data_IF_187985578192
#
_entry.id   IF_187985578192
#
_cell.length_a   1.000
_cell.length_b   1.000
_cell.length_c   1.000
_cell.angle_alpha   90.00
_cell.angle_beta   90.00
_cell.angle_gamma   90.00
#
_symmetry.space_group_name_H-M   'P 1'
#
loop_
_entity.id
_entity.type
_entity.pdbx_description
1 polymer ?
#
# COMPACT_ATOMS: atom_id res chain seq x y z
N UNK A 1 44.85 111.46 -38.89
CA UNK A 1 44.84 109.82 -39.16
C UNK A 1 44.05 109.34 -37.08
N UNK A 2 42.82 108.82 -37.46
CA UNK A 2 42.07 108.05 -36.83
C UNK A 2 41.84 106.72 -36.10
N UNK A 3 42.70 106.00 -35.29
CA UNK A 3 42.74 104.48 -35.05
C UNK A 3 41.60 103.60 -35.20
N UNK A 4 41.16 102.71 -35.70
CA UNK A 4 39.97 101.78 -35.55
C UNK A 4 40.22 100.69 -34.14
N UNK A 5 39.48 101.37 -33.45
CA UNK A 5 39.33 100.41 -32.41
C UNK A 5 38.60 98.44 -32.59
N UNK A 6 39.48 97.70 -31.94
CA UNK A 6 39.17 96.81 -32.44
C UNK A 6 37.75 96.21 -31.29
N UNK A 7 36.76 95.71 -31.81
CA UNK A 7 35.87 95.02 -31.06
C UNK A 7 36.33 93.92 -30.32
N UNK A 8 35.56 93.53 -29.34
CA UNK A 8 35.78 92.47 -28.23
C UNK A 8 34.64 91.44 -28.82
N UNK A 9 35.14 90.00 -29.16
CA UNK A 9 33.37 89.02 -29.17
C UNK A 9 33.26 89.31 -27.46
N UNK A 10 32.28 89.09 -26.94
CA UNK A 10 31.52 88.59 -26.17
C UNK A 10 30.89 87.56 -26.37
N UNK A 11 31.84 86.43 -25.79
CA UNK A 11 31.10 85.13 -25.61
C UNK A 11 29.57 84.74 -24.80
N UNK A 12 28.62 84.58 -25.70
CA UNK A 12 27.47 84.39 -24.98
C UNK A 12 27.61 83.18 -23.37
N UNK A 13 27.19 83.24 -22.88
CA UNK A 13 26.92 81.96 -21.42
C UNK A 13 26.39 80.82 -21.78
N UNK A 14 27.24 79.31 -22.20
CA UNK A 14 26.00 78.54 -22.13
C UNK A 14 24.65 78.44 -21.28
N UNK A 15 23.42 78.07 -21.53
CA UNK A 15 22.66 77.41 -20.80
C UNK A 15 22.83 76.64 -19.88
N UNK A 16 22.67 77.23 -18.56
CA UNK A 16 22.98 76.18 -17.34
C UNK A 16 21.81 74.88 -17.82
N UNK A 17 23.06 73.80 -17.54
CA UNK A 17 21.91 72.24 -17.57
C UNK A 17 21.79 72.04 -16.23
N UNK A 18 20.33 72.22 -16.36
CA UNK A 18 20.03 71.73 -14.73
C UNK A 18 20.31 70.56 -14.40
N UNK A 19 21.19 69.53 -13.09
CA UNK A 19 20.77 68.58 -13.16
C UNK A 19 19.54 67.63 -13.44
N UNK A 20 19.00 66.83 -14.37
CA UNK A 20 18.00 66.24 -13.91
C UNK A 20 18.14 65.14 -12.62
N UNK A 21 17.47 65.48 -11.77
CA UNK A 21 17.33 64.67 -10.67
C UNK A 21 16.63 63.23 -11.49
N UNK A 22 17.56 62.31 -11.37
CA UNK A 22 17.13 60.41 -11.58
C UNK A 22 16.85 60.12 -10.58
N UNK A 23 15.26 60.40 -10.69
CA UNK A 23 14.18 59.98 -9.48
C UNK A 23 14.25 58.39 -9.20
N UNK A 24 15.09 57.80 -8.04
CA UNK A 24 14.87 56.94 -7.45
C UNK A 24 13.80 55.36 -7.75
N UNK A 25 13.37 55.27 -9.01
CA UNK A 25 13.11 54.43 -9.54
C UNK A 25 13.22 52.93 -8.94
N UNK A 26 14.36 52.81 -9.14
CA UNK A 26 14.99 51.75 -8.60
C UNK A 26 15.04 51.48 -6.62
N UNK A 27 14.73 52.03 -6.24
CA UNK A 27 14.17 52.68 -4.59
C UNK A 27 13.19 52.15 -4.46
N UNK A 28 11.57 52.66 -4.81
CA UNK A 28 10.55 52.11 -4.75
C UNK A 28 10.10 51.09 -5.20
N UNK A 29 10.67 50.24 -6.44
CA UNK A 29 10.43 49.08 -7.27
C UNK A 29 11.20 48.00 -6.14
N UNK A 30 12.00 48.22 -5.40
CA UNK A 30 12.74 47.00 -4.52
C UNK A 30 11.78 47.27 -3.41
N UNK A 31 11.14 48.30 -3.12
CA UNK A 31 10.46 48.07 -1.60
C UNK A 31 9.45 47.66 -1.94
N UNK A 32 8.85 47.10 -3.03
CA UNK A 32 7.49 46.99 -3.65
C UNK A 32 7.32 44.86 -3.55
N UNK A 33 8.82 45.03 -3.82
CA UNK A 33 9.52 43.79 -3.92
C UNK A 33 9.98 43.00 -2.70
N UNK A 34 10.06 43.27 -2.09
CA UNK A 34 10.59 43.38 -0.44
C UNK A 34 9.13 43.11 0.32
N UNK A 35 8.07 43.98 0.31
CA UNK A 35 7.00 43.70 0.53
C UNK A 35 5.96 42.36 0.34
N UNK A 36 6.05 42.41 -1.25
CA UNK A 36 5.50 40.97 -1.81
C UNK A 36 6.02 40.02 -1.45
N UNK A 37 7.43 39.81 -1.17
CA UNK A 37 8.00 39.07 -0.84
C UNK A 37 7.71 38.42 0.91
N UNK A 38 7.61 39.45 1.58
CA UNK A 38 7.37 38.72 2.51
C UNK A 38 5.96 38.64 3.18
N UNK A 39 4.65 39.59 2.36
CA UNK A 39 3.56 38.56 2.12
C UNK A 39 3.37 37.19 1.51
N UNK A 40 4.27 36.83 0.94
CA UNK A 40 4.30 35.66 0.52
C UNK A 40 5.13 34.49 1.27
N UNK A 41 6.18 34.83 1.77
CA UNK A 41 6.36 33.98 3.40
C UNK A 41 5.30 34.01 4.28
N UNK A 42 5.31 34.88 4.41
CA UNK A 42 3.88 34.96 5.47
C UNK A 42 2.55 34.33 5.43
N UNK A 43 2.41 33.98 3.86
CA UNK A 43 1.10 33.13 3.43
C UNK A 43 2.36 31.54 3.10
N UNK A 44 2.66 31.52 3.03
CA UNK A 44 3.80 30.22 3.24
C UNK A 44 3.90 29.84 4.42
N UNK A 45 4.11 30.39 5.64
CA UNK A 45 4.15 30.06 6.64
C UNK A 45 2.45 29.78 7.44
N UNK A 46 1.94 30.55 6.80
CA UNK A 46 0.34 30.85 7.13
C UNK A 46 -0.35 29.27 6.58
N UNK A 47 0.01 28.91 5.59
CA UNK A 47 -0.22 27.74 4.79
C UNK A 47 0.12 26.60 5.56
N UNK A 48 1.51 26.56 5.93
CA UNK A 48 2.39 25.45 6.30
C UNK A 48 1.70 25.05 7.97
N UNK A 49 0.84 25.86 8.35
CA UNK A 49 0.66 25.82 9.85
C UNK A 49 -1.36 25.48 9.89
N UNK A 50 -1.39 25.80 8.78
CA UNK A 50 -2.58 25.94 9.01
C UNK A 50 -3.39 24.20 8.03
N UNK A 51 -2.24 24.46 6.85
CA UNK A 51 -2.59 23.14 6.27
C UNK A 51 -1.94 21.52 6.63
N UNK A 52 -1.36 21.66 8.00
CA UNK A 52 -0.80 19.90 7.99
C UNK A 52 -2.06 19.12 7.58
N UNK A 53 -1.82 18.31 6.66
CA UNK A 53 -2.19 16.97 6.22
C UNK A 53 -2.38 16.10 7.36
N UNK A 54 -3.60 15.91 7.67
CA UNK A 54 -3.37 14.93 9.00
C UNK A 54 -3.03 13.39 8.57
N UNK A 55 -1.97 13.24 8.91
CA UNK A 55 -1.38 11.51 7.86
C UNK A 55 -1.43 10.91 9.16
N UNK A 56 -2.58 11.14 9.88
CA UNK A 56 -2.43 9.91 11.16
C UNK A 56 -3.17 8.94 10.53
N UNK A 57 -3.63 9.06 9.50
CA UNK A 57 -4.70 8.10 9.39
C UNK A 57 -3.30 6.71 8.52
N UNK A 58 -3.24 5.45 9.12
CA UNK A 58 -2.32 4.32 8.72
C UNK A 58 -2.46 3.79 7.55
N UNK A 59 -2.04 2.90 7.18
CA UNK A 59 -1.82 2.23 5.94
C UNK A 59 -3.02 0.98 6.42
N UNK A 60 -4.43 1.13 5.46
CA UNK A 60 -5.58 0.47 5.68
C UNK A 60 -6.14 -0.56 4.25
N UNK A 61 -6.00 -2.00 4.58
CA UNK A 61 -6.42 -2.53 3.53
C UNK A 61 -8.20 -2.67 3.63
N UNK A 62 -8.69 -1.63 1.79
CA UNK A 62 -10.39 -1.78 1.56
C UNK A 62 -10.47 -3.40 0.71
N UNK A 63 -11.46 -3.87 0.87
CA UNK A 63 -11.66 -4.89 0.07
C UNK A 63 -12.90 -4.74 -0.57
N UNK A 64 -13.06 -5.25 -1.62
CA UNK A 64 -14.44 -5.17 -2.25
C UNK A 64 -15.21 -6.19 -1.71
N UNK A 65 -17.00 -5.86 -1.70
CA UNK A 65 -17.77 -6.85 -0.81
C UNK A 65 -17.48 -8.38 -1.24
N UNK A 66 -17.44 -9.31 -0.71
CA UNK A 66 -17.03 -10.28 -1.23
C UNK A 66 -18.49 -11.61 -0.46
N UNK A 67 -18.86 -12.05 -1.58
CA UNK A 67 -20.11 -13.23 -0.98
C UNK A 67 -18.92 -14.89 -0.74
N UNK A 68 -19.14 -15.17 0.43
CA UNK A 68 -18.64 -16.43 0.86
C UNK A 68 -19.87 -17.60 0.24
N UNK A 69 -19.30 -18.47 -0.32
CA UNK A 69 -19.93 -19.81 -0.78
C UNK A 69 -20.04 -21.07 0.24
N UNK A 70 -18.67 -21.04 1.11
CA UNK A 70 -18.55 -21.89 2.00
C UNK A 70 -18.17 -21.94 3.36
N UNK A 71 -18.57 -22.55 4.40
CA UNK A 71 -18.21 -22.39 5.71
C UNK A 71 -16.96 -22.66 5.77
N UNK A 72 -16.15 -22.39 6.80
CA UNK A 72 -14.36 -23.19 7.08
C UNK A 72 -14.68 -23.98 7.65
N UNK A 73 -14.00 -25.05 7.00
CA UNK A 73 -14.29 -26.69 7.44
C UNK A 73 -12.72 -27.13 7.80
N UNK A 74 -12.37 -26.20 8.77
CA UNK A 74 -10.81 -26.78 9.54
C UNK A 74 -11.60 -26.74 11.21
N UNK A 75 -11.35 -27.88 11.65
CA UNK A 75 -11.62 -28.66 13.10
C UNK A 75 -10.71 -28.43 13.78
N UNK A 76 -11.03 -27.93 15.07
CA UNK A 76 -10.03 -28.16 16.69
C UNK A 76 -9.71 -29.66 16.98
N UNK A 77 -8.50 -29.22 16.93
CA UNK A 77 -7.39 -30.89 16.79
C UNK A 77 -6.77 -31.14 15.85
N UNK A 78 -7.33 -30.68 14.22
CA UNK A 78 -6.46 -30.77 13.16
C UNK A 78 -4.82 -29.87 13.40
N UNK A 79 -3.98 -30.59 12.71
CA UNK A 79 -2.65 -29.67 12.51
C UNK A 79 -2.24 -29.97 11.12
N UNK A 80 -1.40 -28.61 10.06
CA UNK A 80 -1.15 -28.54 9.16
C UNK A 80 0.11 -28.19 8.87
N UNK A 81 0.39 -28.90 8.51
CA UNK A 81 2.04 -28.82 8.22
C UNK A 81 2.70 -27.99 6.74
N UNK A 82 3.34 -27.35 6.63
CA UNK A 82 3.52 -26.31 5.83
C UNK A 82 5.31 -26.17 5.49
N UNK A 83 5.84 -26.80 4.20
CA UNK A 83 7.22 -26.26 3.64
C UNK A 83 7.37 -25.00 2.76
N UNK A 84 7.98 -24.08 3.24
CA UNK A 84 7.98 -22.95 2.83
C UNK A 84 9.31 -22.53 2.35
N UNK A 85 9.96 -22.22 1.12
CA UNK A 85 11.07 -21.65 0.39
C UNK A 85 11.13 -20.26 0.44
N UNK A 86 12.10 -19.32 0.88
CA UNK A 86 12.05 -18.27 0.78
C UNK A 86 14.40 -18.09 1.06
N UNK A 87 14.37 -17.24 -0.09
CA UNK A 87 15.95 -17.17 -0.25
C UNK A 87 16.46 -18.70 -0.49
N UNK A 88 16.23 -19.68 -1.16
CA UNK A 88 16.48 -20.81 -1.21
C UNK A 88 16.77 -21.65 -0.03
N UNK A 89 15.99 -20.91 1.05
CA UNK A 89 16.14 -21.15 2.24
C UNK A 89 14.54 -22.40 2.74
N UNK A 90 15.00 -23.52 2.50
CA UNK A 90 13.49 -24.48 3.29
C UNK A 90 13.65 -24.42 4.65
N UNK A 91 12.08 -24.27 4.71
CA UNK A 91 11.98 -23.93 6.18
C UNK A 91 10.45 -24.52 6.85
N UNK A 92 9.87 -24.67 7.79
CA UNK A 92 8.39 -25.32 8.32
C UNK A 92 8.07 -24.52 8.94
N UNK A 93 6.64 -24.48 8.84
CA UNK A 93 5.42 -23.71 9.38
C UNK A 93 4.62 -24.57 9.54
N UNK A 94 3.80 -24.49 11.20
CA UNK A 94 3.19 -25.68 12.03
C UNK A 94 1.86 -24.82 12.12
N UNK A 95 0.39 -24.67 11.65
CA UNK A 95 -0.40 -24.75 12.15
C UNK A 95 -1.31 -25.49 13.02
N UNK A 96 -1.58 -24.97 14.10
CA UNK A 96 -2.45 -26.01 15.12
C UNK A 96 -3.86 -25.70 15.15
N UNK A 97 -5.25 -26.18 15.40
CA UNK A 97 -6.60 -25.74 15.32
C UNK A 97 -6.43 -25.81 16.54
N UNK A 98 -7.26 -24.95 17.55
CA UNK A 98 -8.06 -25.21 18.91
C UNK A 98 -9.17 -24.41 18.92
N UNK A 99 -9.61 -25.41 19.84
CA UNK A 99 -11.40 -24.45 19.97
C UNK A 99 -10.80 -23.15 20.85
N UNK A 100 -11.91 -22.19 21.12
CA UNK A 100 -11.52 -21.15 21.42
C UNK A 100 -13.20 -20.54 22.07
N UNK A 101 -13.53 -19.96 22.87
CA UNK A 101 -14.81 -19.61 22.93
C UNK A 101 -15.47 -18.57 22.09
N UNK A 102 -16.14 -19.03 20.76
CA UNK A 102 -17.32 -18.97 19.86
C UNK A 102 -15.94 -18.99 18.84
N UNK A 103 -14.83 -19.19 18.95
CA UNK A 103 -14.20 -19.39 17.15
C UNK A 103 -13.27 -20.73 17.59
N UNK A 104 -13.50 -20.79 15.96
CA UNK A 104 -11.64 -21.56 15.98
C UNK A 104 -10.68 -21.17 16.14
N UNK A 105 -9.51 -21.18 16.66
CA UNK A 105 -8.02 -20.61 16.72
C UNK A 105 -7.26 -21.62 15.85
N UNK A 106 -6.86 -20.62 15.23
CA UNK A 106 -5.60 -20.48 14.44
C UNK A 106 -4.28 -20.75 14.64
N UNK A 107 -3.42 -21.15 15.72
CA UNK A 107 -1.98 -21.19 16.25
C UNK A 107 -0.92 -21.69 15.14
N UNK A 108 0.08 -20.30 14.97
CA UNK A 108 1.32 -21.25 14.39
C UNK A 108 2.64 -21.37 16.09
N UNK A 109 2.70 -22.48 15.58
CA UNK A 109 3.50 -23.37 16.66
C UNK A 109 5.10 -22.39 16.75
N UNK A 110 5.61 -22.55 15.90
CA UNK A 110 6.86 -21.66 16.09
C UNK A 110 7.24 -20.33 16.17
N UNK A 111 6.02 -19.43 16.29
CA UNK A 111 6.05 -18.52 16.70
C UNK A 111 5.82 -17.84 18.07
N UNK A 112 6.70 -17.41 18.65
CA UNK A 112 6.77 -16.59 19.95
C UNK A 112 6.51 -15.48 20.17
N UNK A 113 6.03 -14.92 19.43
CA UNK A 113 5.57 -13.32 19.34
C UNK A 113 4.24 -13.21 18.70
N UNK A 114 3.62 -14.17 17.84
CA UNK A 114 2.18 -14.02 17.40
C UNK A 114 1.65 -15.51 17.47
N UNK A 115 0.28 -15.55 18.68
CA UNK A 115 -0.11 -16.83 19.20
C UNK A 115 -0.99 -17.22 18.47
N UNK A 116 -1.08 -16.54 17.26
CA UNK A 116 -2.45 -17.37 16.53
C UNK A 116 -3.56 -16.31 15.48
N UNK A 117 -4.56 -16.56 15.34
CA UNK A 117 -5.76 -15.95 14.86
C UNK A 117 -7.04 -16.43 15.45
N UNK A 118 -8.11 -15.68 16.03
CA UNK A 118 -9.44 -16.49 16.22
C UNK A 118 -10.36 -15.78 15.25
N UNK A 119 -10.79 -17.23 14.46
CA UNK A 119 -11.77 -17.04 13.37
C UNK A 119 -12.91 -17.43 13.43
N UNK A 120 -13.84 -16.73 12.73
CA UNK A 120 -15.78 -17.54 13.36
C UNK A 120 -16.21 -18.36 12.08
N UNK A 121 -16.87 -19.31 11.65
CA UNK A 121 -17.47 -20.14 10.84
C UNK A 121 -17.37 -19.38 9.15
N UNK A 122 -17.04 -18.04 9.18
CA UNK A 122 -17.13 -17.64 7.63
C UNK A 122 -15.95 -16.84 7.34
N UNK A 123 -14.82 -17.69 9.06
CA UNK A 123 -13.27 -17.35 8.43
C UNK A 123 -13.21 -15.89 8.55
N UNK A 124 -13.98 -14.99 9.62
CA UNK A 124 -13.90 -13.27 9.87
C UNK A 124 -12.81 -13.64 11.19
N UNK A 125 -12.11 -12.70 11.06
CA UNK A 125 -11.69 -12.61 12.72
C UNK A 125 -12.77 -11.50 13.71
N UNK A 126 -12.01 -11.51 14.54
CA UNK A 126 -12.74 -10.50 15.38
C UNK A 126 -13.40 -8.96 15.25
N UNK A 127 -12.00 -8.54 14.30
CA UNK A 127 -12.22 -7.03 13.09
C UNK A 127 -13.04 -7.32 12.00
N UNK A 128 -13.86 -8.45 11.78
CA UNK A 128 -14.55 -8.40 10.59
C UNK A 128 -14.06 -8.47 8.89
N UNK A 129 -11.95 -8.86 9.14
CA UNK A 129 -11.17 -8.62 8.00
C UNK A 129 -11.33 -9.66 7.38
N UNK A 130 -11.34 -9.56 5.68
CA UNK A 130 -11.48 -10.87 4.78
C UNK A 130 -9.64 -11.00 4.24
N UNK A 131 -8.98 -10.03 4.37
CA UNK A 131 -7.76 -9.62 3.76
C UNK A 131 -7.12 -9.78 4.85
N UNK A 132 -6.47 -11.25 5.05
CA UNK A 132 -5.40 -11.31 6.03
C UNK A 132 -5.20 -10.81 7.49
N UNK A 133 -5.71 -11.99 8.56
CA UNK A 133 -4.89 -11.97 9.28
C UNK A 133 -3.82 -11.15 9.30
N UNK A 134 -3.30 -9.69 9.58
CA UNK A 134 -2.47 -9.37 9.41
C UNK A 134 -0.91 -9.17 9.90
N UNK A 135 -0.19 -10.79 10.40
CA UNK A 135 0.07 -11.19 11.28
C UNK A 135 0.93 -12.52 10.78
N UNK A 136 1.16 -12.87 9.04
CA UNK A 136 2.11 -13.65 8.41
C UNK A 136 2.14 -14.04 7.35
N UNK A 137 2.64 -13.65 6.42
CA UNK A 137 3.15 -13.46 5.22
C UNK A 137 2.92 -15.25 4.76
N UNK A 138 2.53 -16.07 5.51
CA UNK A 138 2.36 -17.43 5.06
C UNK A 138 1.13 -17.88 6.11
N UNK A 139 -0.09 -17.99 5.20
CA UNK A 139 -1.42 -18.28 5.93
C UNK A 139 -1.78 -19.41 5.52
N UNK A 140 -1.78 -20.71 6.06
CA UNK A 140 -2.62 -22.12 5.42
C UNK A 140 -4.33 -21.90 5.52
N UNK A 141 -4.78 -20.28 5.82
CA UNK A 141 -6.16 -19.84 5.61
C UNK A 141 -5.86 -18.41 5.40
N UNK A 142 -7.16 -18.04 3.95
CA UNK A 142 -7.23 -16.43 4.09
C UNK A 142 -8.58 -16.48 3.74
N UNK A 143 -9.48 -15.62 4.48
CA UNK A 143 -11.09 -15.53 4.18
C UNK A 143 -11.62 -15.55 2.86
N UNK A 144 -11.16 -14.98 1.46
CA UNK A 144 -11.56 -14.67 0.81
C UNK A 144 -11.50 -16.96 0.22
N UNK A 145 -10.98 -17.56 0.55
CA UNK A 145 -10.28 -19.05 0.15
C UNK A 145 -11.92 -19.63 0.01
N UNK A 146 -12.73 -18.91 1.12
CA UNK A 146 -14.13 -19.62 1.34
C UNK A 146 -15.38 -18.92 0.28
N UNK A 147 -14.68 -17.98 -0.64
CA UNK A 147 -15.63 -17.14 -1.39
C UNK A 147 -15.21 -18.23 -3.12
N UNK A 148 -13.97 -18.77 -3.43
CA UNK A 148 -13.12 -18.85 -4.63
C UNK A 148 -14.47 -19.88 -5.08
N UNK A 149 -14.47 -19.68 -6.68
CA UNK A 149 -15.35 -21.05 -7.42
C UNK A 149 -14.67 -20.90 -8.88
N UNK A 150 -15.48 -21.19 -10.08
CA UNK A 150 -14.90 -21.02 -11.28
C UNK A 150 -15.18 -19.64 -11.62
N UNK A 151 -13.88 -19.11 -12.66
CA UNK A 151 -14.33 -17.93 -13.15
C UNK A 151 -14.89 -16.98 -11.91
N UNK A 152 -14.12 -17.35 -10.87
CA UNK A 152 -14.35 -16.22 -9.96
C UNK A 152 -13.62 -15.18 -9.77
N UNK A 153 -13.61 -13.75 -9.30
CA UNK A 153 -12.90 -12.36 -9.29
C UNK A 153 -13.00 -11.77 -8.00
N UNK A 154 -11.97 -11.40 -7.87
CA UNK A 154 -12.42 -10.22 -6.30
C UNK A 154 -10.98 -9.21 -6.78
N UNK A 155 -11.17 -8.25 -6.02
CA UNK A 155 -10.33 -7.24 -5.90
C UNK A 155 -10.12 -6.90 -4.44
N UNK A 156 -8.94 -6.39 -3.85
CA UNK A 156 -8.31 -5.39 -2.68
C UNK A 156 -7.71 -4.47 -3.05
N UNK A 157 -7.79 -3.36 -2.14
CA UNK A 157 -7.23 -1.85 -2.40
C UNK A 157 -6.32 -1.65 -1.22
N UNK A 158 -5.06 -1.12 -1.36
CA UNK A 158 -4.27 -0.74 0.14
C UNK A 158 -4.44 0.48 -0.28
N UNK A 159 -4.64 1.63 0.89
CA UNK A 159 -4.94 2.57 1.28
C UNK A 159 -4.05 3.42 2.17
N UNK A 160 -3.79 4.96 1.90
CA UNK A 160 -3.37 5.31 3.17
C UNK A 160 -4.75 6.22 3.40
N UNK A 161 -5.32 6.12 4.90
CA UNK A 161 -6.40 6.78 5.10
C UNK A 161 -5.57 8.41 5.53
N UNK A 162 -6.16 8.96 4.66
CA UNK A 162 -5.67 10.70 4.82
C UNK A 162 -6.96 11.76 5.34
N UNK A 163 -6.78 12.53 6.25
CA UNK A 163 -8.81 12.80 6.62
C UNK A 163 -9.18 13.49 5.71
N UNK A 164 -10.18 12.32 5.20
CA UNK A 164 -11.24 12.70 3.76
C UNK A 164 -11.16 12.36 2.94
N UNK A 165 -9.68 11.67 2.57
CA UNK A 165 -9.79 10.81 0.87
C UNK A 165 -9.22 9.55 1.14
N UNK A 166 -9.15 8.65 0.72
CA UNK A 166 -8.58 7.27 0.70
C UNK A 166 -7.24 7.76 -0.67
N UNK A 167 -6.09 7.84 -0.40
CA UNK A 167 -4.94 7.45 -0.97
C UNK A 167 -4.50 6.21 -1.48
N UNK A 168 -5.14 5.87 -3.10
CA UNK A 168 -5.13 4.05 -3.50
C UNK A 168 -3.54 4.11 -3.65
N UNK A 169 -3.09 2.84 -3.00
CA UNK A 169 -1.39 2.45 -2.98
C UNK A 169 -1.28 1.66 -4.34
N UNK A 170 -2.20 0.40 -4.12
CA UNK A 170 -2.08 -0.53 -4.65
C UNK A 170 -3.56 -0.78 -4.94
N UNK A 171 -3.70 -2.14 -6.23
CA UNK A 171 -4.77 -2.59 -6.41
C UNK A 171 -4.29 -4.24 -6.28
N UNK A 172 -4.83 -5.27 -5.45
CA UNK A 172 -4.55 -6.20 -5.64
C UNK A 172 -5.37 -7.19 -6.64
N UNK A 173 -5.41 -8.03 -7.32
CA UNK A 173 -6.54 -8.66 -8.31
C UNK A 173 -6.26 -10.02 -8.13
N UNK A 174 -7.50 -10.65 -7.76
CA UNK A 174 -7.96 -11.99 -7.45
C UNK A 174 -8.30 -12.68 -8.70
N UNK A 175 -8.19 -13.96 -9.31
CA UNK A 175 -9.37 -14.48 -10.23
C UNK A 175 -8.77 -15.69 -10.19
N UNK A 176 -9.78 -16.99 -10.43
CA UNK A 176 -9.86 -18.22 -10.66
C UNK A 176 -9.16 -18.57 -12.27
N UNK A 177 -7.89 -19.35 -12.61
CA UNK A 177 -6.97 -19.24 -13.97
C UNK A 177 -7.61 -20.97 -14.32
N UNK A 178 -7.97 -21.49 -13.41
CA UNK A 178 -8.25 -22.94 -13.78
C UNK A 178 -8.63 -23.80 -12.26
N UNK A 179 -8.58 -25.00 -12.35
CA UNK A 179 -8.88 -26.25 -11.19
C UNK A 179 -7.67 -27.17 -12.08
N UNK A 180 -7.31 -27.65 -10.81
CA UNK A 180 -5.99 -28.71 -10.54
C UNK A 180 -6.55 -30.16 -9.72
N UNK A 181 -5.98 -30.99 -9.73
CA UNK A 181 -6.05 -31.76 -8.57
C UNK A 181 -4.26 -31.95 -8.43
N UNK A 182 -3.80 -31.41 -7.00
CA UNK A 182 -2.59 -31.59 -6.33
C UNK A 182 -2.78 -32.52 -5.21
N UNK A 183 -1.68 -33.56 -5.12
CA UNK A 183 -1.91 -34.35 -3.58
C UNK A 183 -3.07 -35.51 -3.81
N UNK A 184 -3.85 -35.45 -4.81
CA UNK A 184 -5.53 -36.10 -4.78
C UNK A 184 -6.52 -35.09 -4.35
N UNK A 185 -6.62 -34.13 -4.14
CA UNK A 185 -7.42 -33.13 -4.15
C UNK A 185 -7.43 -31.98 -4.76
N UNK A 186 -8.56 -32.47 -5.13
CA UNK A 186 -9.49 -30.87 -6.09
C UNK A 186 -9.18 -29.63 -5.68
N UNK A 187 -8.90 -28.72 -6.51
CA UNK A 187 -8.03 -27.34 -6.10
C UNK A 187 -8.48 -26.52 -7.11
N UNK A 188 -8.94 -25.51 -6.86
CA UNK A 188 -8.75 -24.08 -7.37
C UNK A 188 -7.84 -23.32 -7.18
N UNK A 189 -7.73 -22.98 -8.94
CA UNK A 189 -6.21 -22.45 -8.95
C UNK A 189 -6.17 -21.03 -8.88
N UNK A 190 -5.79 -19.75 -8.26
CA UNK A 190 -6.07 -18.65 -8.24
C UNK A 190 -4.98 -17.68 -8.85
N UNK A 191 -4.86 -17.01 -9.18
CA UNK A 191 -4.09 -15.98 -9.98
C UNK A 191 -4.16 -14.63 -8.81
N UNK A 192 -3.43 -14.03 -8.09
CA UNK A 192 -3.40 -12.86 -7.52
C UNK A 192 -2.22 -12.09 -7.80
N UNK A 193 -2.54 -10.91 -8.58
CA UNK A 193 -1.82 -10.05 -8.96
C UNK A 193 -2.04 -8.66 -8.48
N UNK A 194 -0.33 -7.93 -8.34
CA UNK A 194 -1.01 -7.07 -8.02
C UNK A 194 0.59 -5.92 -9.00
N UNK A 195 1.30 -4.23 -8.63
CA UNK A 195 1.60 -3.99 -9.22
C UNK A 195 3.15 -4.72 -9.51
N UNK A 196 3.48 -5.43 -8.55
CA UNK A 196 4.75 -5.28 -8.27
C UNK A 196 5.20 -7.31 -8.67
N UNK A 197 4.11 -8.03 -8.38
CA UNK A 197 3.83 -9.56 -7.95
C UNK A 197 2.96 -10.45 -8.37
N UNK A 198 3.48 -11.60 -9.12
CA UNK A 198 2.09 -12.49 -9.86
C UNK A 198 2.27 -13.56 -8.94
N UNK A 199 1.43 -13.81 -8.24
CA UNK A 199 1.18 -15.16 -7.06
C UNK A 199 0.55 -16.52 -7.73
N UNK A 200 0.32 -17.57 -7.63
CA UNK A 200 -0.29 -18.27 -7.81
C UNK A 200 -0.79 -19.36 -6.70
N UNK A 201 -1.96 -19.21 -5.69
CA UNK A 201 -2.76 -20.06 -4.62
C UNK A 201 -3.68 -21.28 -5.72
N UNK A 202 -3.47 -22.69 -4.85
CA UNK A 202 -3.75 -23.70 -4.60
C UNK A 202 -4.39 -24.01 -3.90
N UNK A 203 -6.35 -23.80 -4.12
CA UNK A 203 -7.11 -23.68 -3.03
C UNK A 203 -7.67 -24.65 -2.87
N UNK A 204 -8.05 -25.91 -1.63
CA UNK A 204 -8.59 -26.86 -1.42
C UNK A 204 -10.51 -26.53 -2.05
N UNK A 205 -11.11 -27.53 -2.63
CA UNK A 205 -11.68 -27.45 -3.02
C UNK A 205 -13.25 -27.44 -1.57
N UNK A 206 -12.81 -28.45 -0.88
CA UNK A 206 -13.21 -29.11 -0.11
C UNK A 206 -12.83 -28.10 1.58
N UNK A 207 -12.26 -28.31 1.72
CA UNK A 207 -11.15 -27.74 3.16
C UNK A 207 -11.05 -26.15 3.25
N UNK A 208 -10.74 -25.73 1.93
CA UNK A 208 -10.86 -24.27 1.59
C UNK A 208 -9.50 -23.65 2.64
N UNK A 209 -8.22 -24.47 2.49
CA UNK A 209 -7.16 -24.13 2.78
C UNK A 209 -6.09 -24.32 1.73
N UNK A 210 -5.07 -23.18 1.44
CA UNK A 210 -3.92 -23.45 0.67
C UNK A 210 -3.52 -24.68 0.66
N UNK A 211 -2.98 -25.35 -0.46
CA UNK A 211 -2.48 -26.42 -0.66
C UNK A 211 -0.92 -25.95 -1.33
N UNK A 212 -0.57 -25.16 -1.88
CA UNK A 212 0.73 -24.32 -2.58
C UNK A 212 0.22 -23.14 -3.06
N UNK A 213 1.30 -22.34 -2.58
CA UNK A 213 1.70 -21.17 -3.11
C UNK A 213 3.17 -21.30 -3.92
N UNK A 214 2.69 -20.17 -5.08
CA UNK A 214 4.04 -20.30 -5.67
C UNK A 214 4.08 -18.48 -6.40
N UNK A 215 5.36 -17.78 -5.83
CA UNK A 215 5.48 -16.94 -6.71
C UNK A 215 6.69 -16.48 -6.94
N UNK A 216 7.43 -14.99 -7.33
CA UNK A 216 8.92 -14.82 -7.97
C UNK A 216 9.57 -14.57 -6.46
N UNK A 217 10.52 -16.36 -6.64
CA UNK A 217 11.18 -16.39 -5.53
C UNK A 217 11.18 -17.12 -4.31
N UNK A 218 9.80 -17.67 -4.21
CA UNK A 218 8.96 -18.37 -2.96
C UNK A 218 7.96 -18.80 -3.30
N UNK A 219 7.93 -20.17 -2.35
CA UNK A 219 7.14 -21.47 -2.61
C UNK A 219 7.09 -21.36 -1.15
N UNK A 220 5.28 -22.20 -1.45
CA UNK A 220 4.96 -22.44 0.09
C UNK A 220 3.98 -24.01 -0.47
N UNK A 221 4.45 -25.32 0.11
CA UNK A 221 3.52 -26.58 0.60
C UNK A 221 3.06 -27.09 1.22
N UNK A 222 2.07 -27.76 1.17
CA UNK A 222 1.03 -28.53 2.31
C UNK A 222 2.24 -29.54 2.51
N UNK A 223 2.64 -30.20 3.47
CA UNK A 223 3.45 -31.60 3.37
C UNK A 223 2.95 -32.59 4.81
N UNK A 224 2.01 -31.61 5.58
CA UNK A 224 0.95 -32.97 6.48
C UNK A 224 0.24 -32.01 7.09
N UNK A 225 -0.78 -32.96 6.79
CA UNK A 225 -2.72 -32.31 6.81
C UNK A 225 -3.74 -33.90 7.55
N UNK A 226 -4.40 -33.17 8.16
CA UNK A 226 -5.33 -34.34 8.86
C UNK A 226 -5.98 -35.70 7.90
N UNK A 227 -5.42 -35.30 6.83
CA UNK A 227 -6.31 -35.67 5.62
C UNK A 227 -5.14 -36.68 4.66
N UNK A 228 -5.20 -37.47 3.92
CA UNK A 228 -4.39 -38.38 2.95
C UNK A 228 -3.98 -37.27 1.72
N UNK A 229 -2.57 -37.06 1.60
CA UNK A 229 -1.61 -36.33 1.10
C UNK A 229 -1.00 -37.47 -0.24
N UNK A 230 -1.34 -37.48 -1.58
CA UNK A 230 -1.03 -38.50 -2.48
C UNK A 230 -0.15 -37.58 -3.13
N UNK A 231 0.89 -37.40 -2.69
CA UNK A 231 2.65 -37.03 -2.91
C UNK A 231 2.92 -37.98 -4.42
N UNK A 232 2.48 -38.12 -5.55
CA UNK A 232 3.24 -38.53 -6.75
C UNK A 232 4.73 -38.23 -6.98
N UNK A 233 5.76 -39.14 -6.19
CA UNK A 233 7.01 -38.80 -6.15
C UNK A 233 7.47 -38.71 -7.51
#
# INVERSE_FOLDING_TARGET
>A
MKQYKKRKEVALPEPDKKPEKKSSWLGETTKYFLVSLGIFLIIIIFASTFFKPDLTGGLKIKESPIAKNKELAIKPGETYVYNYRINNTDNTLTFAIKSNAGCTFIQIKESTNITGACVDKNGNDKGGSNVSLEIAYISMFKPWMLAVEKDWKWNARMVIDAAGSDLDIQNISFKTIGEETLFGRESYVVEITDKKAKIIDWVDKEKRILIKEQGSGYKIELITAPFELNKTN
#
